data_IF_093220185171
#
_entry.id   IF_093220185171
#
_cell.length_a   1.000
_cell.length_b   1.000
_cell.length_c   1.000
_cell.angle_alpha   90.00
_cell.angle_beta   90.00
_cell.angle_gamma   90.00
#
_symmetry.space_group_name_H-M   'P 1'
#
loop_
_entity.id
_entity.type
_entity.pdbx_description
1 polymer ?
#
# COMPACT_ATOMS: atom_id res chain seq x y z
N UNK A 1 55.15 -8.73 -23.62
CA UNK A 1 54.62 -8.49 -22.29
C UNK A 1 53.97 -6.59 -22.08
N UNK A 2 52.53 -6.56 -23.06
CA UNK A 2 51.89 -5.47 -23.80
C UNK A 2 50.42 -6.04 -23.54
N UNK A 3 49.92 -7.14 -23.06
CA UNK A 3 48.88 -7.59 -23.27
C UNK A 3 47.88 -7.76 -22.12
N UNK A 4 48.45 -7.34 -21.08
CA UNK A 4 47.59 -7.91 -19.66
C UNK A 4 46.94 -6.95 -18.89
N UNK A 5 46.51 -5.70 -19.53
CA UNK A 5 46.13 -4.22 -19.16
C UNK A 5 44.11 -4.57 -19.32
N UNK A 6 43.47 -5.14 -19.95
CA UNK A 6 42.56 -4.74 -20.96
C UNK A 6 41.55 -6.11 -20.10
N UNK A 7 41.41 -6.53 -18.51
CA UNK A 7 40.92 -7.55 -18.14
C UNK A 7 40.27 -6.87 -17.17
N UNK A 8 39.92 -5.99 -16.24
CA UNK A 8 39.57 -5.96 -15.10
C UNK A 8 38.21 -4.72 -14.52
N UNK A 9 37.70 -4.38 -16.05
CA UNK A 9 36.14 -3.28 -15.25
C UNK A 9 35.37 -4.13 -14.71
N UNK A 10 35.48 -4.67 -13.24
CA UNK A 10 34.95 -5.34 -13.03
C UNK A 10 33.46 -4.48 -12.56
N UNK A 11 32.74 -4.26 -13.46
CA UNK A 11 30.91 -3.68 -12.60
C UNK A 11 30.57 -3.99 -11.75
N UNK A 12 30.89 -3.54 -10.88
CA UNK A 12 29.85 -3.82 -9.45
C UNK A 12 28.84 -3.24 -9.49
N UNK A 13 27.89 -3.64 -9.89
CA UNK A 13 26.28 -2.99 -10.04
C UNK A 13 26.54 -3.12 -8.50
N UNK A 14 26.47 -2.32 -7.57
CA UNK A 14 25.81 -2.14 -6.15
C UNK A 14 24.41 -2.20 -6.55
N UNK A 15 23.60 -3.14 -7.09
CA UNK A 15 22.23 -3.20 -6.62
C UNK A 15 21.96 -3.09 -5.21
N UNK A 16 21.37 -1.46 -4.65
CA UNK A 16 20.84 -1.25 -3.89
C UNK A 16 19.63 -1.59 -3.54
N UNK A 17 19.32 -2.65 -3.37
CA UNK A 17 17.59 -2.78 -2.38
C UNK A 17 17.45 -2.12 -1.99
N UNK A 18 16.64 -0.78 -2.08
CA UNK A 18 15.83 -0.17 -1.39
C UNK A 18 14.47 -0.97 -0.41
N UNK A 19 14.91 -1.30 0.59
CA UNK A 19 13.88 -2.12 1.76
C UNK A 19 12.95 -1.46 1.36
N UNK A 20 11.59 -1.69 0.76
CA UNK A 20 10.55 -1.02 1.03
C UNK A 20 10.14 -0.80 2.07
N UNK A 21 9.82 0.23 2.91
CA UNK A 21 9.29 0.13 4.34
C UNK A 21 8.02 0.11 4.15
N UNK A 22 7.20 -0.84 4.82
CA UNK A 22 5.85 -0.94 5.22
C UNK A 22 5.58 0.09 5.97
N UNK A 23 4.26 1.10 5.32
CA UNK A 23 3.62 1.79 5.93
C UNK A 23 2.06 1.84 6.06
N UNK A 24 1.67 2.29 7.48
CA UNK A 24 -0.01 2.23 7.35
C UNK A 24 -0.38 2.91 6.94
N UNK A 25 -2.09 2.45 6.21
CA UNK A 25 -2.55 3.65 5.79
C UNK A 25 -3.86 3.43 5.92
N UNK A 26 -5.06 4.48 6.36
CA UNK A 26 -6.04 4.56 6.58
C UNK A 26 -7.03 4.83 5.32
N UNK A 27 -7.85 4.02 5.28
CA UNK A 27 -9.03 3.86 4.33
C UNK A 27 -10.39 3.93 4.40
N UNK A 28 -11.24 4.95 3.91
CA UNK A 28 -12.65 5.02 3.42
C UNK A 28 -13.79 4.76 2.24
N UNK A 29 -14.44 4.14 2.15
CA UNK A 29 -15.89 4.12 1.62
C UNK A 29 -16.98 4.85 1.85
N UNK A 30 -17.55 5.91 0.96
CA UNK A 30 -18.66 5.58 1.47
C UNK A 30 -20.06 5.37 0.26
N UNK A 31 -20.76 4.62 0.56
CA UNK A 31 -21.79 4.00 -0.52
C UNK A 31 -23.05 4.83 -0.79
N UNK A 32 -23.51 4.85 -1.85
CA UNK A 32 -24.73 5.68 -2.04
C UNK A 32 -25.85 5.81 -1.47
N UNK A 33 -25.98 4.47 -0.82
CA UNK A 33 -27.12 4.56 0.54
C UNK A 33 -26.64 5.02 1.67
N UNK A 34 -25.40 5.72 2.02
CA UNK A 34 -25.18 6.24 2.87
C UNK A 34 -24.96 5.36 4.34
N UNK A 35 -24.40 4.42 3.74
CA UNK A 35 -23.33 3.57 4.95
C UNK A 35 -21.92 3.83 4.81
N UNK A 36 -20.92 3.48 5.71
CA UNK A 36 -19.87 3.88 5.37
C UNK A 36 -18.48 2.98 6.04
N UNK A 37 -17.84 2.00 5.18
CA UNK A 37 -16.82 1.47 5.03
C UNK A 37 -15.12 2.19 5.33
N UNK A 38 -14.78 2.22 6.80
CA UNK A 38 -13.35 2.51 6.94
C UNK A 38 -12.72 1.62 7.32
N UNK A 39 -11.21 1.48 7.51
CA UNK A 39 -10.34 -0.03 7.97
C UNK A 39 -8.81 1.07 8.17
N UNK A 40 -7.74 -0.03 8.39
CA UNK A 40 -6.73 0.38 7.91
C UNK A 40 -6.07 -0.73 7.73
N UNK A 41 -4.42 -0.43 7.18
CA UNK A 41 -3.55 -1.71 6.28
C UNK A 41 -2.15 -1.60 6.51
N UNK A 42 -1.13 -2.05 6.62
CA UNK A 42 0.18 -1.90 6.44
C UNK A 42 0.27 -2.30 4.79
N UNK A 43 1.00 -1.78 4.07
CA UNK A 43 1.38 -2.02 2.76
C UNK A 43 2.91 -0.88 2.20
N UNK A 44 3.39 -1.45 0.94
CA UNK A 44 4.20 -0.25 0.38
C UNK A 44 3.70 0.67 -0.64
N UNK A 45 3.47 2.30 -0.68
CA UNK A 45 3.11 2.68 -1.65
C UNK A 45 4.47 3.04 -3.06
N UNK A 46 3.95 3.03 -3.69
CA UNK A 46 4.74 2.93 -5.12
C UNK A 46 4.24 4.04 -6.41
N UNK A 47 4.10 5.06 -6.07
CA UNK A 47 3.23 6.52 -7.07
C UNK A 47 1.73 5.98 -6.42
N UNK A 48 0.76 5.83 -7.09
CA UNK A 48 -0.53 5.69 -6.56
C UNK A 48 -1.13 4.63 -6.29
N UNK A 49 -0.16 3.62 -6.14
CA UNK A 49 -0.69 2.13 -6.05
C UNK A 49 0.34 1.88 -4.58
N UNK A 50 -0.86 1.04 -3.38
CA UNK A 50 -0.20 0.21 -2.22
C UNK A 50 -0.31 -0.90 -2.24
N UNK A 51 0.88 -1.57 -2.23
CA UNK A 51 1.01 -3.16 -2.75
C UNK A 51 1.13 -3.78 -0.89
N UNK A 52 1.47 -5.58 -1.13
CA UNK A 52 1.93 -6.07 -0.04
C UNK A 52 1.05 -5.93 0.82
N UNK A 53 -0.38 -5.58 0.96
CA UNK A 53 -1.31 -4.73 1.72
C UNK A 53 -1.39 -6.38 3.22
N UNK A 54 -1.73 -5.80 4.43
CA UNK A 54 -1.22 -6.67 5.69
C UNK A 54 -1.91 -5.88 6.55
N UNK A 55 -2.07 -7.05 7.71
CA UNK A 55 -2.75 -6.35 9.08
C UNK A 55 -3.95 -5.94 8.86
N UNK A 56 -4.84 -5.70 8.05
CA UNK A 56 -5.86 -5.31 8.00
C UNK A 56 -7.22 -5.32 8.49
N UNK A 57 -8.19 -4.20 8.73
CA UNK A 57 -8.76 -3.62 9.49
C UNK A 57 -9.93 -2.98 8.68
N UNK A 58 -11.20 -3.69 9.24
CA UNK A 58 -12.55 -3.45 8.45
C UNK A 58 -13.36 -2.63 9.33
N UNK A 59 -14.01 -1.52 9.35
CA UNK A 59 -15.55 -1.66 10.15
C UNK A 59 -16.64 -0.80 9.23
N UNK A 60 -17.99 -1.47 9.57
CA UNK A 60 -18.89 -0.71 8.86
C UNK A 60 -19.93 0.52 9.77
N UNK A 61 -19.58 1.45 9.24
CA UNK A 61 -20.88 2.53 9.94
C UNK A 61 -20.71 2.87 11.83
N UNK A 62 -19.06 2.41 11.27
CA UNK A 62 -17.88 2.14 13.11
C UNK A 62 -18.05 1.18 13.70
N UNK A 63 -19.06 0.18 13.54
CA UNK A 63 -18.62 -1.09 14.27
C UNK A 63 -17.42 -1.36 12.94
N UNK A 64 -16.54 -2.44 14.04
CA UNK A 64 -15.39 -2.83 13.78
C UNK A 64 -15.94 -4.15 13.82
N UNK A 65 -15.04 -5.11 12.56
CA UNK A 65 -14.61 -6.29 12.44
C UNK A 65 -13.77 -6.52 13.12
N UNK A 66 -13.82 -8.30 14.03
CA UNK A 66 -13.27 -8.94 14.50
C UNK A 66 -12.61 -10.02 13.83
N UNK A 67 -11.45 -10.26 13.94
CA UNK A 67 -11.01 -11.49 13.09
C UNK A 67 -9.92 -11.10 12.14
N UNK A 68 -9.08 -11.74 12.15
CA UNK A 68 -8.26 -11.53 11.08
C UNK A 68 -8.66 -11.83 9.36
N UNK A 69 -8.32 -10.71 8.79
CA UNK A 69 -8.51 -10.62 7.48
C UNK A 69 -7.61 -10.77 6.24
N UNK A 70 -7.94 -11.37 5.61
CA UNK A 70 -7.13 -11.52 4.26
C UNK A 70 -7.62 -10.76 3.38
N UNK A 71 -6.09 -10.80 2.25
CA UNK A 71 -6.76 -9.54 0.83
C UNK A 71 -6.35 -10.89 0.00
N UNK A 72 -7.46 -10.48 -0.88
CA UNK A 72 -7.37 -11.12 -2.37
C UNK A 72 -7.74 -10.43 -3.47
N UNK A 73 -6.89 -10.95 -4.49
CA UNK A 73 -7.20 -9.64 -5.84
C UNK A 73 -7.97 -10.38 -6.82
N UNK A 74 -8.23 -9.42 -7.76
CA UNK A 74 -9.21 -10.31 -9.22
C UNK A 74 -8.36 -9.90 -9.87
N UNK A 75 -8.17 -11.24 -11.03
CA UNK A 75 -7.63 -11.19 -12.34
C UNK A 75 -9.06 -11.36 -13.36
N UNK A 76 -8.47 -9.71 -13.97
CA UNK A 76 -9.71 -9.79 -15.79
C UNK A 76 -9.34 -10.39 -16.33
N UNK A 77 -8.27 -11.61 -16.62
CA UNK A 77 -7.66 -12.20 -17.21
C UNK A 77 -8.90 -13.42 -17.47
N UNK A 78 -8.88 -13.71 -16.44
CA UNK A 78 -9.66 -15.34 -16.54
C UNK A 78 -11.09 -15.03 -15.66
N UNK A 79 -10.94 -13.87 -14.52
CA UNK A 79 -12.76 -13.34 -14.24
C UNK A 79 -12.61 -14.22 -12.80
N UNK A 80 -11.25 -14.28 -12.63
CA UNK A 80 -10.80 -15.35 -11.09
C UNK A 80 -10.48 -14.56 -10.29
N UNK A 81 -11.19 -14.85 -8.80
CA UNK A 81 -10.04 -14.19 -7.75
C UNK A 81 -8.95 -14.77 -7.18
N UNK A 82 -8.14 -14.38 -6.63
CA UNK A 82 -6.83 -15.34 -6.48
C UNK A 82 -6.57 -14.73 -4.68
N UNK A 83 -5.87 -15.56 -3.90
CA UNK A 83 -5.26 -15.82 -3.02
C UNK A 83 -4.18 -14.25 -2.84
N UNK A 84 -3.58 -13.22 -2.22
CA UNK A 84 -3.13 -12.25 -2.25
C UNK A 84 -3.20 -11.27 -3.11
N UNK A 85 -1.82 -10.30 -3.59
CA UNK A 85 -1.94 -9.44 -5.00
C UNK A 85 -2.99 -8.52 -4.34
N UNK A 86 -3.57 -8.39 -3.40
CA UNK A 86 -4.60 -6.92 -3.47
C UNK A 86 -3.80 -5.92 -3.31
N UNK A 87 -4.43 -4.53 -3.88
CA UNK A 87 -4.08 -3.56 -3.73
C UNK A 87 -5.19 -2.45 -3.92
N UNK A 88 -4.61 -1.32 -3.34
CA UNK A 88 -5.00 -0.03 -3.12
C UNK A 88 -4.89 1.03 -3.77
N UNK A 89 -5.70 1.74 -4.14
CA UNK A 89 -4.76 3.25 -4.88
C UNK A 89 -5.47 4.60 -3.72
N UNK A 90 -4.33 5.40 -4.24
CA UNK A 90 -4.88 6.84 -3.32
C UNK A 90 -6.27 7.26 -4.50
N UNK A 91 -6.35 7.02 -5.80
CA UNK A 91 -7.38 7.84 -6.40
C UNK A 91 -8.32 7.03 -6.89
N UNK A 92 -7.83 5.65 -5.47
CA UNK A 92 -9.26 4.98 -5.99
C UNK A 92 -9.60 4.34 -7.64
N UNK A 93 -8.63 4.70 -8.10
CA UNK A 93 -9.30 4.07 -9.64
C UNK A 93 -8.31 3.18 -10.08
N UNK A 94 -7.47 2.31 -9.52
CA UNK A 94 -6.90 1.16 -9.43
C UNK A 94 -6.86 0.30 -8.92
N UNK A 95 -7.86 0.49 -7.71
CA UNK A 95 -8.17 -0.32 -6.55
C UNK A 95 -8.33 -1.94 -6.89
N UNK A 96 -7.53 -3.14 -6.41
CA UNK A 96 -8.24 -4.17 -6.87
C UNK A 96 -8.21 -5.23 -5.96
N UNK A 97 -8.59 -4.96 -4.53
CA UNK A 97 -8.51 -6.01 -3.38
C UNK A 97 -10.24 -6.49 -2.66
N UNK A 98 -10.23 -7.65 -2.31
CA UNK A 98 -11.32 -8.03 -1.40
C UNK A 98 -10.94 -8.59 -0.15
N UNK A 99 -11.10 -7.92 0.58
CA UNK A 99 -10.90 -8.08 2.19
C UNK A 99 -11.99 -9.10 2.88
N UNK A 100 -11.62 -9.62 3.36
CA UNK A 100 -12.76 -10.73 3.45
C UNK A 100 -11.79 -11.69 5.23
N UNK A 101 -12.26 -12.63 5.60
CA UNK A 101 -12.00 -13.03 7.05
C UNK A 101 -11.93 -14.96 6.71
N UNK A 102 -12.10 -15.00 5.93
CA UNK A 102 -11.47 -16.49 5.10
C UNK A 102 -10.00 -16.16 4.07
N UNK A 103 -9.18 -17.49 3.84
CA UNK A 103 -8.63 -17.63 2.60
C UNK A 103 -9.54 -17.29 1.18
N UNK A 104 -9.72 -16.71 0.66
CA UNK A 104 -10.81 -16.51 -0.83
C UNK A 104 -9.43 -16.96 -1.86
N UNK A 105 -9.76 -17.72 -2.76
CA UNK A 105 -10.94 -18.50 -3.09
C UNK A 105 -10.59 -19.75 -2.66
N UNK A 106 -10.12 -20.45 -1.61
CA UNK A 106 -10.10 -21.71 -1.01
C UNK A 106 -10.56 -21.83 -0.04
N UNK A 107 -11.27 -21.30 0.68
CA UNK A 107 -12.62 -21.24 1.52
C UNK A 107 -13.62 -20.23 0.96
N UNK A 108 -14.83 -20.48 0.90
CA UNK A 108 -15.97 -19.98 0.85
C UNK A 108 -17.18 -19.73 2.04
N UNK A 109 -17.30 -20.05 3.03
CA UNK A 109 -17.55 -19.61 4.53
C UNK A 109 -17.21 -18.08 5.00
N UNK A 110 -17.27 -17.21 4.11
CA UNK A 110 -17.19 -16.13 4.57
C UNK A 110 -18.48 -15.52 5.07
N UNK A 111 -18.06 -14.68 6.43
CA UNK A 111 -19.05 -13.79 7.15
C UNK A 111 -19.10 -12.57 7.24
N UNK A 112 -17.46 -12.24 6.57
CA UNK A 112 -17.30 -10.52 6.35
C UNK A 112 -16.77 -10.24 5.11
N UNK A 113 -17.29 -9.44 4.06
CA UNK A 113 -16.53 -9.08 3.25
C UNK A 113 -16.43 -7.42 2.59
N UNK A 114 -15.29 -7.29 1.75
CA UNK A 114 -15.53 -5.38 1.41
C UNK A 114 -14.36 -5.84 0.13
N UNK A 115 -14.85 -5.86 -1.03
CA UNK A 115 -14.42 -5.35 -2.53
C UNK A 115 -14.18 -4.14 -2.78
N UNK A 116 -13.09 -3.81 -3.42
CA UNK A 116 -13.86 -2.78 -4.53
C UNK A 116 -12.42 -3.07 -5.64
N UNK A 117 -13.38 -3.12 -7.00
CA UNK A 117 -12.75 -3.52 -8.17
C UNK A 117 -13.47 -2.93 -9.17
N UNK A 118 -12.25 -1.29 -9.67
CA UNK A 118 -12.51 -0.38 -11.06
C UNK A 118 -13.00 -1.08 -12.21
N UNK A 119 -13.70 -1.94 -12.51
CA UNK A 119 -13.12 -2.62 -14.12
C UNK A 119 -12.99 -1.36 -15.00
N UNK A 120 -12.38 -1.48 -15.77
CA UNK A 120 -11.68 -0.76 -17.39
C UNK A 120 -12.85 -0.99 -18.32
N UNK A 121 -13.71 -1.60 -18.47
CA UNK A 121 -14.83 -1.70 -19.77
C UNK A 121 -16.44 -1.29 -19.48
N UNK A 122 -16.79 -1.14 -17.90
CA UNK A 122 -18.29 -0.24 -18.00
C UNK A 122 -19.14 -0.77 -16.47
N UNK A 123 -17.71 -1.23 -15.43
CA UNK A 123 -18.96 -2.21 -14.48
C UNK A 123 -17.90 -2.11 -13.21
N UNK A 124 -17.64 -0.78 -12.90
CA UNK A 124 -16.93 -0.60 -11.68
C UNK A 124 -17.87 -0.90 -10.16
N UNK A 125 -16.96 -1.50 -9.63
CA UNK A 125 -17.78 -2.01 -8.09
C UNK A 125 -17.03 -1.63 -6.78
N UNK A 126 -18.48 -1.73 -5.93
CA UNK A 126 -17.82 -1.91 -4.59
C UNK A 126 -18.75 -2.53 -4.19
N UNK A 127 -18.58 -3.11 -2.96
CA UNK A 127 -19.39 -4.29 -2.29
C UNK A 127 -19.22 -4.35 -0.79
N UNK A 128 -19.87 -4.65 0.04
CA UNK A 128 -19.85 -4.86 1.17
C UNK A 128 -20.85 -5.92 2.02
N UNK A 129 -20.05 -6.93 2.34
CA UNK A 129 -20.99 -8.12 3.28
C UNK A 129 -20.60 -8.36 4.83
N UNK A 130 -21.78 -8.08 5.53
CA UNK A 130 -21.74 -8.31 6.88
C UNK A 130 -22.73 -8.90 7.21
N UNK A 131 -22.76 -10.70 7.70
CA UNK A 131 -23.25 -11.56 8.01
C UNK A 131 -24.12 -10.83 9.49
N UNK A 132 -23.39 -10.52 10.01
CA UNK A 132 -23.39 -9.89 11.70
C UNK A 132 -24.49 -8.49 11.61
N UNK A 133 -23.84 -7.93 10.76
CA UNK A 133 -24.75 -6.85 10.30
C UNK A 133 -26.55 -6.79 9.89
N UNK A 134 -26.71 -7.87 8.97
CA UNK A 134 -27.92 -8.12 8.66
C UNK A 134 -28.23 -7.84 7.38
N UNK A 135 -26.86 -7.90 6.53
CA UNK A 135 -26.90 -7.87 4.63
C UNK A 135 -26.06 -7.57 3.95
N UNK A 136 -26.28 -7.22 3.05
CA UNK A 136 -25.14 -6.73 1.91
C UNK A 136 -25.39 -5.37 1.47
N UNK A 137 -24.67 -4.72 1.69
CA UNK A 137 -24.30 -2.99 1.37
C UNK A 137 -23.67 -3.21 -0.13
N UNK A 138 -24.35 -2.49 -0.92
CA UNK A 138 -23.75 -2.66 -2.60
C UNK A 138 -23.68 -1.77 -3.40
N UNK A 139 -22.92 -0.91 -3.93
CA UNK A 139 -23.38 0.53 -5.20
C UNK A 139 -23.07 -0.79 -6.44
N UNK A 140 -24.30 -0.56 -6.73
CA UNK A 140 -24.45 -1.40 -8.28
C UNK A 140 -22.95 -1.19 -9.48
N UNK A 141 -23.08 -2.11 -9.82
CA UNK A 141 -22.23 -2.06 -11.04
C UNK A 141 -22.46 -0.85 -12.21
N UNK A 142 -21.67 -0.54 -11.95
CA UNK A 142 -21.18 1.29 -12.82
C UNK A 142 -21.61 2.27 -11.70
N UNK A 143 -21.71 2.18 -10.60
CA UNK A 143 -21.89 3.21 -9.38
C UNK A 143 -20.84 3.36 -8.65
N UNK A 144 -19.58 2.54 -8.38
CA UNK A 144 -18.37 2.57 -8.06
C UNK A 144 -18.20 4.04 -8.64
N UNK A 145 -17.76 4.64 -7.56
CA UNK A 145 -17.37 6.30 -7.50
C UNK A 145 -16.05 6.37 -7.21
N UNK A 146 -14.66 6.72 -7.58
CA UNK A 146 -13.60 7.06 -7.20
C UNK A 146 -13.46 8.10 -6.22
N UNK A 147 -14.00 9.35 -6.37
CA UNK A 147 -14.98 10.00 -5.26
C UNK A 147 -14.80 9.57 -3.93
N UNK A 148 -15.70 8.71 -3.81
CA UNK A 148 -16.33 7.67 -2.34
C UNK A 148 -15.21 7.48 -2.23
N UNK A 149 -14.10 6.88 -2.22
CA UNK A 149 -13.16 6.72 -1.63
C UNK A 149 -11.84 7.32 -1.54
N UNK A 150 -11.24 7.28 -0.08
CA UNK A 150 -10.50 7.88 0.52
C UNK A 150 -9.44 6.91 0.52
N UNK A 151 -8.01 7.08 0.42
CA UNK A 151 -6.74 6.29 0.98
C UNK A 151 -5.88 7.54 1.24
N UNK A 152 -5.22 7.44 3.08
CA UNK A 152 -4.18 8.57 3.18
C UNK A 152 -3.15 7.43 4.25
N UNK A 153 -2.00 7.69 4.10
CA UNK A 153 -1.28 7.95 5.25
C UNK A 153 -1.70 7.81 6.55
N UNK A 154 -2.06 6.69 7.49
CA UNK A 154 -2.45 6.76 9.03
C UNK A 154 -1.25 7.98 9.44
N UNK A 155 -2.06 9.36 10.07
CA UNK A 155 -1.44 9.94 10.59
C UNK A 155 -0.48 9.70 11.76
N UNK A 156 0.96 9.50 11.48
CA UNK A 156 1.99 9.54 12.52
C UNK A 156 1.46 10.13 13.49
N UNK A 157 0.55 10.09 14.81
CA UNK A 157 0.23 10.93 15.65
C UNK A 157 1.09 11.81 15.80
N UNK A 158 1.06 13.22 15.67
CA UNK A 158 2.56 14.13 16.04
C UNK A 158 2.85 13.88 17.25
N UNK A 159 3.74 13.30 17.24
CA UNK A 159 4.47 12.93 18.79
C UNK A 159 4.14 14.45 19.77
N UNK A 160 3.01 14.28 20.40
CA UNK A 160 2.27 14.93 21.39
C UNK A 160 3.65 16.44 21.92
N UNK A 161 5.08 15.58 21.95
CA UNK A 161 5.80 16.86 22.53
C UNK A 161 6.22 17.95 21.27
N UNK A 162 5.79 17.73 20.20
CA UNK A 162 6.23 18.55 19.17
C UNK A 162 5.41 19.47 18.41
N UNK A 163 4.52 20.06 19.46
CA UNK A 163 4.01 21.92 19.48
C UNK A 163 4.82 22.84 19.27
N UNK A 164 5.10 23.23 18.23
CA UNK A 164 5.91 24.31 17.93
C UNK A 164 4.66 25.40 18.48
N UNK A 165 5.53 27.00 19.19
CA UNK A 165 4.93 27.74 19.96
C UNK A 165 4.36 28.77 18.52
N UNK A 166 4.35 28.79 17.54
CA UNK A 166 3.53 29.01 16.14
C UNK A 166 2.64 28.31 15.75
N UNK A 167 2.10 27.38 16.07
CA UNK A 167 0.93 26.94 15.88
C UNK A 167 1.11 25.62 14.09
N UNK A 168 2.01 26.24 13.79
CA UNK A 168 2.71 25.02 12.91
C UNK A 168 2.28 23.82 12.98
N UNK A 169 1.99 22.88 12.20
CA UNK A 169 2.09 21.07 12.61
C UNK A 169 3.82 20.70 12.50
N UNK A 170 4.17 20.66 13.44
CA UNK A 170 5.66 19.69 13.35
C UNK A 170 5.27 18.71 12.10
N UNK A 171 6.79 19.34 11.17
CA UNK A 171 6.81 18.39 10.34
C UNK A 171 6.75 16.81 10.62
N UNK A 172 5.88 15.86 10.80
CA UNK A 172 6.39 14.43 11.02
C UNK A 172 7.85 14.39 10.33
N UNK A 173 8.33 13.92 10.60
CA UNK A 173 9.52 13.39 9.88
C UNK A 173 9.50 12.92 8.26
N UNK A 174 8.98 13.50 7.29
CA UNK A 174 8.91 13.12 5.74
C UNK A 174 10.09 11.59 6.11
N UNK A 175 9.91 10.41 5.76
CA UNK A 175 10.85 9.75 5.66
C UNK A 175 12.11 10.02 4.89
N UNK A 176 12.83 9.98 5.03
CA UNK A 176 13.73 11.00 4.42
C UNK A 176 14.14 9.63 3.30
N UNK A 177 14.19 10.05 2.07
CA UNK A 177 13.94 9.42 0.69
C UNK A 177 15.37 8.61 0.79
N UNK A 178 15.64 7.56 0.20
CA UNK A 178 16.92 6.73 0.94
C UNK A 178 17.88 6.93 0.41
N UNK A 179 17.45 8.46 -0.84
CA UNK A 179 18.34 9.42 -1.05
C UNK A 179 20.02 9.65 -0.25
N UNK A 180 19.41 10.04 1.23
CA UNK A 180 20.33 10.58 1.86
C UNK A 180 21.27 9.13 2.77
N UNK A 181 20.61 8.10 2.60
CA UNK A 181 21.78 6.78 2.96
C UNK A 181 22.34 6.28 1.26
N UNK A 182 22.14 6.87 0.04
CA UNK A 182 22.50 6.74 -1.38
C UNK A 182 23.64 7.22 -1.10
N UNK A 183 23.29 8.91 -0.74
CA UNK A 183 23.85 9.91 -1.02
C UNK A 183 25.37 9.79 0.47
N UNK A 184 25.52 9.44 1.06
CA UNK A 184 26.28 8.86 2.52
C UNK A 184 26.71 7.57 1.55
N UNK A 185 26.42 6.60 0.94
CA UNK A 185 26.67 5.54 0.26
C UNK A 185 27.87 5.80 -0.87
N UNK A 186 27.18 6.76 -1.63
CA UNK A 186 27.96 7.47 -2.97
C UNK A 186 29.11 8.27 -2.28
N UNK A 187 29.44 8.88 -1.34
CA UNK A 187 30.32 9.88 -0.69
C UNK A 187 31.90 8.72 -0.14
N UNK A 188 30.60 7.69 0.33
CA UNK A 188 31.83 6.65 1.11
C UNK A 188 32.67 5.59 0.10
N UNK A 189 32.16 5.62 -1.05
CA UNK A 189 32.85 4.80 -2.03
C UNK A 189 33.65 6.03 -2.66
N UNK A 190 33.33 7.33 -2.98
CA UNK A 190 34.36 8.03 -3.14
C UNK A 190 35.61 8.44 -2.79
N UNK A 191 35.18 8.56 -0.99
CA UNK A 191 36.13 8.65 0.09
C UNK A 191 36.95 7.25 -0.22
N UNK A 192 36.47 6.29 -0.21
CA UNK A 192 37.56 5.02 -0.66
C UNK A 192 38.22 4.81 -1.89
N UNK A 193 37.69 5.50 -2.45
CA UNK A 193 38.81 5.56 -4.19
C UNK A 193 39.63 7.06 -4.00
N UNK A 194 39.34 7.60 -3.35
CA UNK A 194 40.65 8.87 -3.50
C UNK A 194 41.44 8.34 -2.15
N UNK A 195 41.47 7.52 -0.81
CA UNK A 195 42.34 7.38 -0.13
C UNK A 195 43.23 6.05 -1.04
N UNK A 196 42.78 5.00 -1.69
CA UNK A 196 43.99 4.54 -2.90
C UNK A 196 44.77 5.39 -3.35
N UNK A 197 44.68 6.36 -4.13
CA UNK A 197 45.71 7.09 -4.94
C UNK A 197 46.49 8.24 -4.38
N UNK A 198 46.97 8.26 -3.18
CA UNK A 198 47.85 8.34 -1.81
C UNK A 198 48.74 7.31 -1.72
N UNK A 199 49.12 5.72 -1.98
CA UNK A 199 49.75 5.08 -1.86
C UNK A 199 50.72 4.78 -3.31
N UNK A 200 50.85 5.65 -4.33
CA UNK A 200 51.61 5.91 -5.11
C UNK A 200 52.84 6.56 -5.31
#
# INVERSE_FOLDING_TARGET
MKHFIQKTLATAIFLFATAAQASVFNYSYHFLNGHNVTGSFTGTASGDLVTGLSNISLALDGVAVSGMLFGSSYDMGNGAWHSGGAMASFSGTQNNFYFNDVDYPNNFDLTVGFYVVPLTSTKNTASAYFQSLGGHVFDGFGDYHGQNWKLSYADVEPNPGCVLDSGAPCSTNVPEPATYTLMLAGLGLIGAAARRRKFV
#
